data_IF_270226792399
#
_entry.id   IF_270226792399
#
_cell.length_a   1.000
_cell.length_b   1.000
_cell.length_c   1.000
_cell.angle_alpha   90.00
_cell.angle_beta   90.00
_cell.angle_gamma   90.00
#
_symmetry.space_group_name_H-M   'P 1'
#
loop_
_entity.id
_entity.type
_entity.pdbx_description
1 polymer ?
#
# COMPACT_ATOMS: atom_id res chain seq x y z
N UNK A 1 9.17 -7.07 -16.63
CA UNK A 1 8.46 -6.25 -15.56
C UNK A 1 9.02 -5.21 -15.55
N UNK A 2 8.27 -3.72 -15.77
CA UNK A 2 8.68 -2.63 -15.53
C UNK A 2 8.87 -2.00 -13.96
N UNK A 3 9.48 -1.27 -14.09
CA UNK A 3 8.73 -0.69 -12.12
C UNK A 3 9.58 0.51 -11.86
N UNK A 4 9.16 1.46 -11.40
CA UNK A 4 9.43 2.75 -11.18
C UNK A 4 9.16 3.13 -9.44
N UNK A 5 9.98 3.35 -8.89
CA UNK A 5 9.19 3.90 -7.49
C UNK A 5 9.36 5.59 -7.77
N UNK A 6 8.15 6.25 -7.00
CA UNK A 6 7.59 7.74 -6.52
C UNK A 6 8.29 8.28 -5.47
N UNK A 7 9.16 8.67 -4.53
CA UNK A 7 8.84 9.24 -3.57
C UNK A 7 8.21 10.95 -3.06
N UNK A 8 7.28 10.91 -2.89
CA UNK A 8 7.02 12.43 -2.27
C UNK A 8 7.36 12.27 -0.29
N UNK A 9 8.83 13.32 -0.53
CA UNK A 9 9.53 13.55 0.48
C UNK A 9 8.80 14.05 1.69
N UNK A 10 8.08 15.91 1.63
CA UNK A 10 6.73 16.39 2.35
C UNK A 10 6.36 15.23 3.27
N UNK A 11 5.93 13.96 2.86
CA UNK A 11 5.06 13.59 3.98
C UNK A 11 5.63 12.29 3.74
N UNK A 12 6.87 11.72 3.35
CA UNK A 12 7.70 10.38 3.11
C UNK A 12 6.98 9.59 2.30
N UNK A 13 6.09 9.65 1.54
CA UNK A 13 4.92 8.87 0.95
C UNK A 13 6.00 8.28 -0.46
N UNK A 14 5.21 6.67 -0.53
CA UNK A 14 5.98 6.01 -1.62
C UNK A 14 4.79 5.39 -2.39
N UNK A 15 4.91 5.58 -3.89
CA UNK A 15 3.80 5.36 -4.92
C UNK A 15 4.73 4.43 -5.96
N UNK A 16 3.76 3.44 -6.32
CA UNK A 16 4.90 2.83 -7.74
C UNK A 16 4.24 2.62 -9.19
N UNK A 17 4.81 2.85 -9.75
CA UNK A 17 4.50 2.72 -11.16
C UNK A 17 5.07 1.08 -11.85
N UNK A 18 4.08 0.18 -12.35
CA UNK A 18 5.08 -0.61 -12.19
C UNK A 18 4.03 -1.75 -13.67
N UNK A 19 4.37 -2.73 -14.57
CA UNK A 19 3.92 -3.73 -15.25
C UNK A 19 4.61 -4.31 -16.18
N UNK A 20 3.57 -4.74 -17.34
CA UNK A 20 4.37 -5.54 -18.42
C UNK A 20 5.10 -4.60 -19.95
N UNK A 21 5.90 -4.04 -20.28
CA UNK A 21 5.64 -3.16 -21.68
C UNK A 21 5.61 -4.03 -22.72
N UNK A 22 6.12 -5.31 -22.40
CA UNK A 22 5.60 -6.31 -23.78
C UNK A 22 3.97 -6.61 -24.06
N UNK A 23 3.56 -6.14 -23.47
CA UNK A 23 1.80 -6.19 -23.57
C UNK A 23 1.45 -4.82 -23.63
N UNK A 24 1.75 -4.12 -22.45
CA UNK A 24 1.67 -2.16 -23.13
C UNK A 24 0.47 -1.91 -21.81
N UNK A 25 0.53 -2.72 -20.63
CA UNK A 25 0.21 -2.65 -19.43
C UNK A 25 1.10 -2.04 -18.57
N UNK A 26 0.35 -1.08 -17.89
CA UNK A 26 0.99 -0.12 -16.61
C UNK A 26 0.19 -0.17 -15.27
N UNK A 27 0.50 0.21 -14.53
CA UNK A 27 -0.80 -0.06 -13.72
C UNK A 27 0.18 1.14 -12.27
N UNK A 28 0.14 1.79 -11.88
CA UNK A 28 0.30 2.56 -10.44
C UNK A 28 -0.49 1.91 -8.83
N UNK A 29 0.05 1.90 -7.95
CA UNK A 29 0.10 1.29 -6.73
C UNK A 29 -0.03 3.14 -5.90
N UNK A 30 -0.94 2.73 -4.71
CA UNK A 30 -0.95 4.74 -3.93
C UNK A 30 -0.88 5.70 -4.59
N UNK A 31 -1.17 5.90 -5.80
CA UNK A 31 -0.89 7.29 -5.98
C UNK A 31 -1.14 8.40 -5.38
N UNK A 32 0.54 9.80 -5.13
CA UNK A 32 0.10 10.62 -4.51
C UNK A 32 -0.78 11.63 -5.76
N UNK A 33 -1.83 12.27 -5.08
CA UNK A 33 -2.39 13.53 -6.16
C UNK A 33 -1.19 14.74 -6.66
N UNK A 34 -0.48 14.78 -5.44
CA UNK A 34 0.30 15.81 -6.13
C UNK A 34 1.49 15.13 -7.20
N UNK A 35 1.72 13.81 -7.27
CA UNK A 35 2.25 13.22 -8.63
C UNK A 35 1.41 12.17 -9.59
N UNK A 36 0.53 12.82 -9.58
CA UNK A 36 -0.36 12.44 -10.86
C UNK A 36 0.33 12.79 -12.32
N UNK A 37 0.93 13.72 -12.27
CA UNK A 37 1.40 14.44 -14.11
C UNK A 37 3.16 13.92 -14.30
N UNK A 38 3.57 12.93 -13.15
CA UNK A 38 4.98 12.86 -12.99
C UNK A 38 4.37 10.80 -13.51
N UNK A 39 3.48 10.37 -13.12
CA UNK A 39 2.81 9.17 -13.74
C UNK A 39 2.48 9.27 -14.96
N UNK A 40 1.56 10.32 -15.06
CA UNK A 40 1.58 9.95 -16.53
C UNK A 40 2.96 10.51 -17.92
N UNK A 41 3.32 11.35 -17.42
CA UNK A 41 4.83 11.53 -18.69
C UNK A 41 5.33 10.37 -18.37
N UNK A 42 5.45 9.95 -16.91
CA UNK A 42 6.61 8.39 -16.52
C UNK A 42 5.80 7.02 -17.90
N UNK A 43 4.41 7.28 -17.71
CA UNK A 43 3.61 5.92 -18.82
C UNK A 43 3.87 6.65 -19.98
N UNK A 44 3.41 7.87 -20.94
CA UNK A 44 4.02 8.59 -21.85
C UNK A 44 5.38 7.97 -21.92
N UNK A 45 6.49 8.87 -21.18
CA UNK A 45 7.75 7.84 -21.91
C UNK A 45 8.45 6.14 -22.16
N UNK A 46 7.30 5.40 -21.59
CA UNK A 46 7.64 3.92 -21.44
C UNK A 46 6.68 3.97 -22.55
N UNK A 47 5.98 4.57 -23.13
CA UNK A 47 5.38 4.40 -24.77
C UNK A 47 3.84 3.34 -23.92
N UNK A 48 3.49 3.10 -22.92
CA UNK A 48 2.39 2.23 -22.99
C UNK A 48 1.34 3.15 -21.65
N UNK A 49 0.01 2.64 -22.23
CA UNK A 49 -1.50 3.33 -21.37
C UNK A 49 -1.06 2.24 -19.97
N UNK A 50 -1.54 3.55 -19.06
CA UNK A 50 -1.93 3.65 -17.56
C UNK A 50 -3.08 3.02 -17.97
N UNK A 51 -3.28 1.65 -17.35
CA UNK A 51 -4.48 0.61 -17.33
C UNK A 51 -5.16 -0.30 -16.62
N UNK A 52 -4.39 0.22 -15.08
CA UNK A 52 -4.97 0.26 -13.85
C UNK A 52 -4.42 1.12 -12.50
N UNK A 53 -5.10 1.24 -11.81
CA UNK A 53 -4.32 1.93 -10.13
C UNK A 53 -5.09 1.52 -9.57
N UNK A 54 -3.84 0.55 -8.74
CA UNK A 54 -4.42 -0.15 -7.50
C UNK A 54 -3.92 1.23 -5.94
N UNK A 55 -4.94 0.59 -5.06
CA UNK A 55 -5.24 1.00 -3.44
C UNK A 55 -4.48 -0.27 -2.73
N UNK A 56 -3.89 0.49 -1.29
CA UNK A 56 -3.51 -0.84 -0.75
C UNK A 56 -4.42 -0.42 0.41
N UNK A 57 -5.06 1.07 0.87
CA UNK A 57 -6.08 0.61 1.54
C UNK A 57 -6.74 2.32 1.25
N UNK A 58 -7.52 2.64 1.85
CA UNK A 58 -8.20 4.59 1.73
C UNK A 58 -6.77 4.99 2.80
N UNK A 59 -6.30 5.95 2.21
CA UNK A 59 -5.39 6.64 3.14
C UNK A 59 -5.96 7.62 3.73
N UNK A 60 -5.08 8.19 5.11
CA UNK A 60 -5.48 9.05 5.89
C UNK A 60 -4.31 9.79 6.34
N UNK A 61 -3.52 10.01 5.55
CA UNK A 61 -2.47 11.20 5.56
C UNK A 61 -2.46 11.63 4.42
N UNK A 62 -2.61 12.05 3.35
CA UNK A 62 -2.71 12.24 2.03
C UNK A 62 -3.59 12.44 0.96
N UNK A 63 -4.32 13.03 -0.08
CA UNK A 63 -4.96 12.82 -1.35
C UNK A 63 -4.66 12.07 -2.33
N UNK A 64 -5.52 10.64 -2.43
CA UNK A 64 -5.46 10.02 -3.35
C UNK A 64 -5.19 10.37 -4.69
N UNK A 65 -4.05 10.15 -5.62
CA UNK A 65 -4.36 10.83 -7.07
C UNK A 65 -5.10 9.62 -7.70
N UNK A 66 -5.53 8.62 -7.26
CA UNK A 66 -6.60 7.64 -8.17
C UNK A 66 -7.80 7.77 -8.89
N UNK A 67 -8.53 8.84 -8.71
CA UNK A 67 -9.95 9.79 -9.03
C UNK A 67 -9.08 10.62 -10.66
N UNK A 68 -7.86 10.76 -10.75
CA UNK A 68 -7.57 11.65 -11.57
C UNK A 68 -7.17 10.94 -12.44
N UNK A 69 -5.71 9.61 -12.09
CA UNK A 69 -5.43 8.84 -13.04
C UNK A 69 -6.61 8.49 -13.90
N UNK A 70 -7.80 7.75 -13.10
CA UNK A 70 -8.97 6.89 -13.39
C UNK A 70 -9.60 8.04 -14.81
N UNK A 71 -9.66 9.37 -14.64
CA UNK A 71 -10.22 10.42 -15.51
C UNK A 71 -9.66 10.67 -16.20
N UNK A 72 -8.12 10.22 -16.39
CA UNK A 72 -7.72 10.82 -17.28
C UNK A 72 -6.94 10.34 -18.28
N UNK A 73 -6.93 8.87 -18.27
CA UNK A 73 -6.68 7.51 -18.69
C UNK A 73 -7.71 6.63 -18.94
N UNK A 74 -8.88 6.64 -18.34
CA UNK A 74 -9.66 5.24 -18.22
C UNK A 74 -9.43 4.01 -17.42
N UNK A 75 -8.22 4.04 -16.80
CA UNK A 75 -7.59 2.84 -16.17
C UNK A 75 -8.86 3.06 -15.20
N UNK A 76 -8.84 1.20 -14.79
CA UNK A 76 -9.42 0.75 -13.88
C UNK A 76 -8.89 1.06 -12.26
N UNK A 77 -9.71 1.18 -11.08
CA UNK A 77 -9.45 1.13 -10.01
C UNK A 77 -9.73 -0.37 -9.30
N UNK A 78 -8.68 -0.85 -8.70
CA UNK A 78 -8.79 -1.46 -8.03
C UNK A 78 -8.53 -1.81 -6.19
N UNK A 79 -9.46 -1.76 -5.62
CA UNK A 79 -9.12 -1.55 -4.09
C UNK A 79 -9.52 -2.82 -3.38
N UNK A 80 -9.43 -3.17 -2.25
CA UNK A 80 -9.59 -4.14 -0.81
C UNK A 80 -10.78 -4.40 -1.08
N UNK A 81 -11.81 -5.36 -1.16
CA UNK A 81 -13.22 -5.90 -1.19
C UNK A 81 -13.72 -5.69 -0.04
N UNK A 82 -13.66 -5.14 0.80
CA UNK A 82 -14.05 -4.32 1.80
C UNK A 82 -13.99 -2.62 2.43
N UNK A 83 -13.51 -2.15 0.97
CA UNK A 83 -13.40 -0.86 1.21
C UNK A 83 -14.49 -0.39 0.59
N UNK A 84 -15.05 0.92 1.55
CA UNK A 84 -16.53 2.13 1.73
C UNK A 84 -16.28 2.93 0.47
N UNK A 85 -16.15 2.68 -0.16
CA UNK A 85 -15.92 4.01 -1.62
C UNK A 85 -17.42 4.91 -2.00
N UNK A 86 -17.82 5.63 -2.67
CA UNK A 86 -18.70 6.09 -3.31
C UNK A 86 -19.00 6.17 -5.08
N UNK A 87 -17.13 5.97 -5.14
CA UNK A 87 -16.91 5.76 -6.63
C UNK A 87 -16.90 4.02 -6.98
N UNK A 88 -17.02 4.29 -9.01
CA UNK A 88 -16.77 2.65 -9.19
C UNK A 88 -15.24 1.74 -9.21
N UNK A 89 -15.36 0.80 -8.98
CA UNK A 89 -13.94 0.14 -8.81
C UNK A 89 -13.77 -1.21 -8.77
N UNK A 90 -13.58 -2.48 -9.32
CA UNK A 90 -13.18 -3.76 -8.81
C UNK A 90 -12.41 -3.84 -7.41
N UNK A 91 -13.54 -4.67 -6.71
CA UNK A 91 -12.86 -4.93 -5.00
C UNK A 91 -12.35 -6.85 -5.23
N UNK A 92 -11.33 -6.04 -4.78
CA UNK A 92 -10.23 -7.23 -4.80
C UNK A 92 -10.39 -8.63 -3.60
N UNK A 93 -10.85 -9.26 -3.38
CA UNK A 93 -10.84 -10.64 -2.12
C UNK A 93 -9.20 -10.85 -2.07
N UNK A 94 -8.94 -11.46 -0.58
CA UNK A 94 -7.92 -12.59 -0.72
C UNK A 94 -7.85 -13.10 -1.77
N UNK A 95 -6.58 -13.50 -2.15
CA UNK A 95 -6.13 -14.55 -3.19
C UNK A 95 -6.58 -13.90 -4.69
N UNK A 96 -7.35 -13.14 -5.06
CA UNK A 96 -7.35 -12.73 -6.16
C UNK A 96 -6.54 -12.14 -6.75
N UNK A 97 -6.04 -12.59 -8.76
CA UNK A 97 -4.94 -11.95 -9.24
C UNK A 97 -5.28 -10.99 -10.34
N UNK A 98 -4.69 -9.98 -10.39
CA UNK A 98 -5.39 -9.07 -11.37
C UNK A 98 -4.11 -9.37 -12.57
N UNK A 99 -3.96 -9.58 -13.86
CA UNK A 99 -3.06 -9.76 -14.73
C UNK A 99 -2.70 -8.54 -15.73
N UNK A 100 -1.80 -8.30 -15.57
CA UNK A 100 -0.77 -7.32 -16.15
C UNK A 100 -0.29 -7.22 -17.58
N UNK A 101 -0.41 -8.26 -18.37
CA UNK A 101 0.20 -9.13 -18.97
C UNK A 101 1.06 -10.27 -18.90
N UNK A 102 2.62 -10.19 -18.84
CA UNK A 102 3.14 -11.20 -17.32
C UNK A 102 3.32 -10.99 -16.31
N UNK A 103 2.65 -9.84 -15.65
CA UNK A 103 2.62 -9.35 -14.52
C UNK A 103 1.41 -9.57 -13.82
N UNK A 104 1.64 -10.68 -12.94
CA UNK A 104 0.84 -11.48 -12.00
C UNK A 104 0.85 -10.18 -10.56
N UNK A 105 -0.38 -9.65 -10.65
CA UNK A 105 -0.50 -9.15 -8.88
C UNK A 105 -1.54 -10.07 -8.13
N UNK A 106 -1.53 -10.70 -6.93
CA UNK A 106 -1.97 -11.45 -5.76
C UNK A 106 -2.57 -10.06 -4.68
N UNK A 107 -3.73 -10.18 -4.81
CA UNK A 107 -4.23 -9.41 -3.47
C UNK A 107 -3.92 -10.69 -2.39
N UNK A 108 -3.50 -9.72 -1.30
CA UNK A 108 -3.26 -10.61 0.15
C UNK A 108 -4.08 -9.45 1.29
N UNK A 109 -4.96 -10.20 1.88
CA UNK A 109 -5.89 -9.12 2.35
C UNK A 109 -4.85 -9.12 4.05
N UNK A 110 -4.34 -8.11 4.40
CA UNK A 110 -3.63 -7.83 5.54
C UNK A 110 -4.19 -6.55 6.34
N UNK A 111 -5.33 -6.75 7.12
CA UNK A 111 -6.40 -5.58 7.37
C UNK A 111 -5.42 -5.37 8.98
N UNK A 112 -6.05 -4.10 9.81
CA UNK A 112 -5.44 -3.65 10.74
C UNK A 112 -4.80 -2.02 11.10
N UNK A 113 -3.76 -2.17 10.25
CA UNK A 113 -3.37 -0.85 10.09
C UNK A 113 -4.93 -0.11 9.30
N UNK A 114 -5.48 -0.49 8.22
CA UNK A 114 -7.30 0.00 8.11
C UNK A 114 -7.75 -1.49 8.12
N UNK A 115 -9.31 -1.28 8.25
CA UNK A 115 -10.20 -2.41 8.16
C UNK A 115 -9.95 -2.91 6.57
N UNK A 116 -10.17 -2.18 5.60
CA UNK A 116 -9.76 -3.19 4.48
C UNK A 116 -8.59 -2.43 4.20
N UNK A 117 -7.50 -3.45 3.83
CA UNK A 117 -6.20 -3.45 3.89
C UNK A 117 -5.73 -4.74 2.88
N UNK A 118 -5.21 -4.41 1.41
CA UNK A 118 -4.62 -5.44 0.65
C UNK A 118 -2.94 -5.14 0.61
N UNK A 119 -2.13 -6.09 1.15
CA UNK A 119 -0.91 -6.01 0.41
C UNK A 119 -0.95 -6.77 -0.98
N UNK A 120 0.24 -6.52 -1.87
CA UNK A 120 0.34 -6.98 -3.31
C UNK A 120 1.46 -7.66 -3.70
N UNK A 121 0.89 -8.70 -3.64
CA UNK A 121 2.11 -9.81 -3.81
C UNK A 121 2.58 -9.93 -5.60
N UNK A 122 3.80 -10.13 -5.88
CA UNK A 122 3.92 -9.59 -7.47
C UNK A 122 4.99 -11.07 -7.83
N UNK A 123 4.39 -11.61 -9.36
CA UNK A 123 5.17 -12.37 -9.71
C UNK A 123 5.88 -11.70 -10.95
N UNK A 124 6.17 -12.20 -11.81
CA UNK A 124 6.89 -11.91 -13.22
C UNK A 124 7.04 -13.09 -14.09
N UNK A 125 5.94 -13.50 -15.08
CA UNK A 125 5.91 -14.69 -15.70
C UNK A 125 6.98 -14.80 -17.09
N UNK A 126 7.64 -13.62 -16.74
CA UNK A 126 8.42 -13.88 -17.91
C UNK A 126 9.38 -14.69 -17.37
N UNK A 127 9.69 -15.03 -16.28
CA UNK A 127 10.62 -15.71 -15.50
C UNK A 127 10.43 -16.84 -15.60
N UNK A 128 8.93 -17.72 -16.41
CA UNK A 128 8.73 -19.14 -15.76
C UNK A 128 7.84 -19.76 -14.91
N UNK A 129 7.76 -18.68 -13.72
CA UNK A 129 7.64 -18.87 -12.91
C UNK A 129 6.01 -17.61 -11.92
N UNK A 130 4.97 -18.41 -11.50
CA UNK A 130 4.45 -17.23 -10.11
C UNK A 130 5.34 -17.07 -9.11
N UNK A 131 6.86 -17.45 -8.65
CA UNK A 131 7.26 -17.23 -8.16
C UNK A 131 7.07 -15.60 -7.37
N UNK A 132 7.10 -15.42 -5.82
CA UNK A 132 6.84 -13.79 -5.44
C UNK A 132 8.22 -13.22 -6.06
N UNK A 133 8.23 -11.92 -6.61
CA UNK A 133 9.71 -11.22 -6.34
C UNK A 133 9.55 -10.28 -5.66
N UNK A 134 8.74 -9.46 -5.34
CA UNK A 134 8.36 -8.44 -4.82
C UNK A 134 6.41 -8.38 -4.36
N UNK A 135 6.62 -7.62 -2.69
CA UNK A 135 5.60 -7.19 -1.85
C UNK A 135 5.14 -5.85 -1.88
N UNK A 136 3.87 -4.93 -2.25
CA UNK A 136 3.35 -4.29 -1.88
C UNK A 136 3.03 -4.17 -1.11
N UNK A 137 3.23 -3.21 0.50
CA UNK A 137 3.19 -4.01 1.91
C UNK A 137 1.69 -2.89 2.49
N UNK A 138 2.08 -1.98 1.73
CA UNK A 138 1.24 -1.01 2.33
C UNK A 138 1.49 -0.39 3.40
N UNK A 139 0.51 0.18 4.22
CA UNK A 139 1.23 -0.01 5.95
C UNK A 139 0.85 -0.90 6.75
N UNK A 140 0.90 -1.80 6.35
CA UNK A 140 0.84 -2.96 7.17
C UNK A 140 2.55 -3.45 7.59
N UNK A 141 3.34 -3.58 7.03
CA UNK A 141 4.62 -4.02 7.67
C UNK A 141 5.69 -2.32 6.44
N UNK A 142 6.23 -2.34 7.20
CA UNK A 142 6.95 -0.81 6.82
C UNK A 142 8.32 -1.22 7.37
N UNK A 143 9.44 -0.66 6.90
CA UNK A 143 10.82 -0.70 6.68
C UNK A 143 11.04 -0.21 8.50
N UNK A 144 11.71 -1.08 9.19
CA UNK A 144 12.09 -1.30 10.71
C UNK A 144 10.33 -1.48 11.60
N UNK A 145 9.22 -1.13 11.45
CA UNK A 145 8.20 -0.63 12.32
C UNK A 145 6.90 -1.24 11.35
N UNK A 146 5.89 -1.67 11.72
CA UNK A 146 4.91 -1.86 11.52
C UNK A 146 3.56 -0.56 11.48
N UNK A 147 2.29 -0.60 10.58
CA UNK A 147 1.43 0.56 10.32
C UNK A 147 1.10 0.76 12.33
N UNK A 148 0.08 1.59 11.94
CA UNK A 148 -0.05 1.65 13.14
C UNK A 148 -1.66 2.09 13.16
N UNK A 149 -2.13 0.94 13.86
CA UNK A 149 -3.91 0.88 13.99
C UNK A 149 -4.75 1.54 14.33
N UNK A 150 -4.70 2.88 14.89
CA UNK A 150 -5.26 3.67 15.40
C UNK A 150 -6.30 4.85 14.27
N UNK A 151 -6.01 5.18 13.32
CA UNK A 151 -6.25 5.76 12.24
C UNK A 151 -7.56 5.50 11.41
N UNK A 152 -7.98 4.34 11.65
CA UNK A 152 -9.00 4.05 10.90
C UNK A 152 -10.33 2.96 12.16
N UNK A 153 -9.41 2.78 13.17
CA UNK A 153 -10.05 1.99 13.95
C UNK A 153 -11.10 2.45 14.50
N UNK A 154 -12.00 4.04 14.58
CA UNK A 154 -12.77 4.19 15.11
C UNK A 154 -12.72 4.47 17.02
N UNK A 155 -11.79 4.07 17.84
CA UNK A 155 -11.96 3.82 18.87
C UNK A 155 -11.64 2.27 19.22
N UNK A 156 -11.45 1.68 18.33
CA UNK A 156 -11.41 -0.06 18.66
C UNK A 156 -9.57 -0.45 18.48
N UNK A 157 -8.49 0.28 19.05
CA UNK A 157 -7.42 0.10 18.64
C UNK A 157 -6.95 -1.29 18.79
N UNK A 158 -7.11 -1.74 19.76
CA UNK A 158 -6.63 -3.03 20.39
C UNK A 158 -7.28 -4.24 19.21
N UNK A 159 -8.45 -3.97 18.70
CA UNK A 159 -8.66 -5.58 18.02
C UNK A 159 -8.03 -5.04 16.80
N UNK A 160 -7.94 -4.53 16.14
CA UNK A 160 -7.27 -3.46 14.99
C UNK A 160 -5.50 -4.07 15.25
N UNK A 161 -4.62 -3.84 16.23
CA UNK A 161 -3.44 -4.15 16.47
C UNK A 161 -3.35 -5.28 16.49
N UNK A 162 -4.19 -6.42 17.07
CA UNK A 162 -4.17 -7.92 16.97
C UNK A 162 -4.59 -8.20 15.76
N UNK A 163 -5.49 -7.72 14.90
CA UNK A 163 -5.80 -8.00 13.20
C UNK A 163 -4.37 -8.00 12.09
N UNK A 164 -3.71 -7.01 12.78
CA UNK A 164 -2.26 -6.57 11.97
C UNK A 164 -1.28 -7.24 12.23
N UNK A 165 -1.39 -8.28 13.76
CA UNK A 165 -0.08 -9.31 13.97
C UNK A 165 -0.81 -10.83 13.27
N UNK A 166 -1.75 -10.99 12.72
CA UNK A 166 -2.11 -11.82 12.35
C UNK A 166 -1.93 -11.97 10.94
N UNK A 167 -2.15 -10.45 10.39
CA UNK A 167 -1.67 -10.06 8.87
C UNK A 167 -0.04 -10.18 8.51
N UNK A 168 0.72 -9.50 9.57
CA UNK A 168 1.70 -10.00 9.06
C UNK A 168 2.41 -10.89 9.41
N UNK A 169 1.38 -11.71 9.97
CA UNK A 169 2.15 -13.51 10.18
C UNK A 169 1.76 -14.07 8.50
N UNK A 170 0.87 -13.51 8.12
CA UNK A 170 0.32 -13.93 6.46
C UNK A 170 2.07 -13.01 5.48
N UNK A 171 2.39 -12.06 5.78
CA UNK A 171 3.32 -11.40 5.05
C UNK A 171 4.75 -12.16 5.09
N UNK A 172 5.29 -12.63 6.48
CA UNK A 172 6.49 -12.98 6.78
C UNK A 172 6.43 -14.41 6.19
N UNK A 173 5.04 -15.10 6.10
CA UNK A 173 5.27 -16.83 5.23
C UNK A 173 5.67 -16.53 4.09
N UNK A 174 5.94 -15.47 3.48
CA UNK A 174 6.84 -15.07 1.58
C UNK A 174 8.07 -15.38 1.95
N UNK A 175 8.40 -15.89 0.87
CA UNK A 175 9.90 -16.32 0.98
C UNK A 175 10.82 -15.00 1.38
N UNK A 176 12.14 -15.84 1.94
CA UNK A 176 13.02 -13.91 2.80
C UNK A 176 13.72 -13.64 1.51
N UNK A 177 13.60 -13.98 0.18
CA UNK A 177 14.08 -13.10 -1.09
C UNK A 177 13.02 -11.81 -1.42
N UNK A 178 12.14 -12.07 -1.43
CA UNK A 178 10.50 -11.04 -1.54
C UNK A 178 11.10 -10.00 -1.22
N UNK A 179 11.10 -8.16 -2.47
CA UNK A 179 11.31 -7.53 -1.36
C UNK A 179 10.14 -6.39 -1.24
N UNK A 180 10.39 -5.96 -0.03
CA UNK A 180 9.58 -5.42 0.51
C UNK A 180 8.81 -3.43 -0.21
N UNK A 181 8.16 -3.25 -0.45
CA UNK A 181 7.69 -1.89 -0.85
C UNK A 181 6.68 -1.54 -0.06
N UNK A 182 7.14 -0.39 0.94
CA UNK A 182 5.85 0.18 1.72
C UNK A 182 5.03 1.25 1.22
N UNK A 183 4.02 1.91 1.55
CA UNK A 183 3.66 2.93 0.67
C UNK A 183 4.32 4.24 1.91
N UNK A 184 5.00 3.77 3.37
CA UNK A 184 5.31 5.46 3.55
C UNK A 184 7.36 4.99 4.45
N UNK A 185 7.83 5.74 4.36
CA UNK A 185 9.47 5.47 4.61
C UNK A 185 9.28 6.57 6.06
N UNK A 186 10.73 7.05 6.29
CA UNK A 186 10.93 7.70 7.34
C UNK A 186 10.96 8.78 7.08
N UNK A 187 10.24 9.52 7.96
CA UNK A 187 9.63 11.06 7.95
C UNK A 187 7.68 10.77 7.99
N UNK A 188 6.77 9.22 7.60
CA UNK A 188 5.99 9.76 7.90
C UNK A 188 5.32 9.01 9.18
N UNK A 189 3.99 9.63 9.62
CA UNK A 189 2.98 9.69 10.52
C UNK A 189 2.64 7.85 10.94
N UNK A 190 2.41 7.59 9.67
CA UNK A 190 2.34 5.99 10.07
C UNK A 190 2.94 5.16 10.40
N UNK A 191 4.06 5.45 10.91
CA UNK A 191 4.84 4.40 12.02
C UNK A 191 6.17 4.80 13.08
N UNK A 192 6.92 4.78 14.04
CA UNK A 192 7.11 5.55 15.21
C UNK A 192 8.07 5.63 14.69
N UNK A 193 9.30 4.52 14.26
CA UNK A 193 10.78 4.07 14.00
C UNK A 193 10.99 3.69 12.73
N UNK A 194 10.70 4.52 11.55
CA UNK A 194 10.57 3.60 10.26
C UNK A 194 12.21 3.96 9.82
N UNK A 195 12.60 3.59 8.58
CA UNK A 195 13.92 3.75 8.30
C UNK A 195 13.64 4.70 7.16
N UNK A 196 15.02 5.92 6.90
CA UNK A 196 14.60 6.70 5.52
C UNK A 196 14.87 5.41 4.56
N UNK A 197 15.11 4.26 4.49
CA UNK A 197 15.45 3.35 3.26
C UNK A 197 13.63 2.85 2.89
N UNK A 198 13.75 3.11 1.70
CA UNK A 198 11.79 2.96 1.53
C UNK A 198 11.82 1.62 0.90
N UNK A 199 12.88 0.87 0.97
CA UNK A 199 12.54 -0.68 0.45
C UNK A 199 13.02 -2.08 1.64
N UNK A 200 12.94 -3.35 1.69
CA UNK A 200 13.24 -3.87 2.03
C UNK A 200 12.95 -5.19 2.07
N UNK A 201 13.53 -6.07 2.50
CA UNK A 201 13.11 -7.82 2.15
C UNK A 201 12.28 -8.47 3.34
N UNK A 202 11.65 -9.35 2.96
CA UNK A 202 10.89 -10.56 4.03
C UNK A 202 11.98 -10.39 4.98
N UNK A 203 13.12 -11.64 4.43
CA UNK A 203 13.28 -12.13 5.15
C UNK A 203 14.72 -10.99 6.50
N UNK A 204 14.57 -9.63 5.85
CA UNK A 204 15.42 -8.83 6.76
C UNK A 204 14.20 -8.36 7.85
N UNK A 205 13.26 -7.92 7.45
CA UNK A 205 12.04 -7.61 8.48
C UNK A 205 11.85 -8.62 9.41
N UNK A 206 11.60 -9.93 9.05
CA UNK A 206 11.50 -11.01 9.68
C UNK A 206 12.33 -11.34 10.91
N UNK A 207 13.84 -10.74 10.91
CA UNK A 207 15.09 -11.06 11.87
C UNK A 207 15.67 -9.90 12.55
N UNK A 208 14.94 -8.35 11.77
CA UNK A 208 15.40 -7.10 12.63
C UNK A 208 14.49 -6.09 12.51
N UNK A 209 13.13 -6.37 12.20
CA UNK A 209 12.22 -5.60 12.83
C UNK A 209 11.94 -5.67 14.02
N UNK A 210 11.72 -4.48 14.82
CA UNK A 210 11.72 -4.73 16.35
C UNK A 210 10.07 -4.77 16.66
N UNK A 211 9.27 -4.28 15.57
CA UNK A 211 7.69 -4.72 15.92
C UNK A 211 7.60 -6.02 15.72
N UNK A 212 8.37 -6.58 15.47
CA UNK A 212 7.97 -8.06 14.77
C UNK A 212 8.72 -9.32 16.02
N UNK A 213 9.49 -8.43 16.78
CA UNK A 213 9.68 -9.18 18.05
C UNK A 213 8.80 -9.41 18.92
N UNK A 214 7.79 -9.80 18.97
CA UNK A 214 6.64 -9.76 19.82
C UNK A 214 5.66 -11.15 19.53
N UNK A 215 6.09 -12.44 20.28
CA UNK A 215 5.45 -13.73 19.43
C UNK A 215 3.85 -13.82 19.71
N UNK A 216 3.17 -13.42 20.62
CA UNK A 216 1.38 -13.23 20.81
C UNK A 216 1.12 -12.20 20.43
N UNK A 217 -0.38 -12.09 19.95
CA UNK A 217 -1.12 -10.85 19.56
C UNK A 217 -1.36 -9.89 20.83
N UNK A 218 -1.48 -10.33 22.09
CA UNK A 218 -1.56 -9.40 23.36
C UNK A 218 -0.55 -8.62 23.63
N UNK A 219 1.10 -9.39 23.55
CA UNK A 219 2.14 -8.53 23.99
C UNK A 219 2.85 -7.79 22.89
N UNK A 220 2.35 -7.99 21.51
CA UNK A 220 1.97 -7.35 20.38
C UNK A 220 1.47 -5.96 20.14
N UNK A 221 -0.31 -6.01 20.15
CA UNK A 221 -0.92 -4.98 20.53
C UNK A 221 -0.47 -3.84 22.04
N UNK A 222 -0.18 -4.47 22.95
CA UNK A 222 0.09 -3.71 24.71
C UNK A 222 1.33 -2.72 23.81
N UNK A 223 2.50 -3.43 22.46
CA UNK A 223 3.42 -3.02 22.94
C UNK A 223 3.38 -1.66 21.66
N UNK A 224 2.76 -2.00 20.81
CA UNK A 224 2.15 -1.19 19.62
C UNK A 224 1.33 0.22 20.68
N UNK A 225 0.27 -0.13 20.82
CA UNK A 225 -0.26 1.20 21.67
C UNK A 225 0.53 1.81 22.29
N UNK A 226 1.49 1.40 22.84
CA UNK A 226 2.45 2.26 23.43
C UNK A 226 2.89 3.80 22.66
N UNK A 227 3.00 4.80 23.43
CA UNK A 227 3.31 5.83 22.72
C UNK A 227 3.02 6.37 20.55
N UNK A 228 2.08 6.17 20.91
CA UNK A 228 1.60 6.52 19.11
C UNK A 228 1.81 8.08 18.79
N UNK A 229 2.62 8.40 18.06
CA UNK A 229 2.38 9.28 17.27
C UNK A 229 1.08 10.48 17.70
N UNK A 230 0.83 11.86 17.42
CA UNK A 230 -0.67 12.21 17.38
C UNK A 230 -0.97 11.89 15.80
N UNK A 231 -2.32 11.89 15.70
CA UNK A 231 -2.61 12.01 14.21
C UNK A 231 -3.02 12.71 13.44
N UNK A 232 -2.69 12.95 12.19
CA UNK A 232 -2.85 14.19 11.56
C UNK A 232 -4.42 14.85 11.99
N UNK A 233 -3.88 16.15 11.81
CA UNK A 233 -5.67 16.85 12.16
C UNK A 233 -6.34 17.10 11.37
N UNK A 234 -6.22 16.92 10.03
CA UNK A 234 -7.19 16.71 8.76
C UNK A 234 -7.25 15.39 8.31
N UNK A 235 -6.81 14.44 8.86
CA UNK A 235 -6.77 12.87 8.96
C UNK A 235 -8.26 12.71 8.41
N UNK A 236 -9.73 12.91 8.81
CA UNK A 236 -11.05 12.57 9.29
C UNK A 236 -10.93 13.48 7.73
N UNK A 237 -10.96 14.49 7.01
CA UNK A 237 -11.48 15.36 5.82
C UNK A 237 -10.60 14.66 4.61
N UNK A 238 -9.30 13.86 4.99
CA UNK A 238 -8.28 13.17 3.49
C UNK A 238 -9.31 11.74 4.09
N UNK A 239 -9.49 11.30 4.55
CA UNK A 239 -10.02 10.11 4.74
C UNK A 239 -11.78 10.01 3.93
N UNK A 240 -11.97 11.08 4.50
CA UNK A 240 -13.74 11.30 3.72
C UNK A 240 -13.75 11.65 2.28
N UNK A 241 -12.75 12.57 1.74
CA UNK A 241 -12.23 13.01 0.38
C UNK A 241 -12.07 11.63 -0.31
N UNK A 242 -11.18 11.04 0.38
CA UNK A 242 -10.50 9.03 -0.49
C UNK A 242 -11.69 8.89 -0.57
N UNK A 243 -12.44 8.95 0.23
CA UNK A 243 -13.66 7.77 0.15
C UNK A 243 -14.73 8.10 -1.43
N UNK A 244 -14.88 9.60 -1.26
CA UNK A 244 -15.47 10.29 -2.62
C UNK A 244 -15.17 10.02 -3.26
N UNK A 245 -14.25 9.41 -3.47
CA UNK A 245 -13.01 10.09 -4.59
C UNK A 245 -12.92 11.44 -5.96
N UNK A 246 -13.12 12.68 -5.06
CA UNK A 246 -13.05 14.03 -5.22
C UNK A 246 -11.91 14.55 -4.23
N UNK A 247 -11.25 15.58 -5.16
CA UNK A 247 -10.55 16.59 -4.18
C UNK A 247 -11.10 17.42 -2.95
N UNK A 248 -10.82 17.43 -1.81
CA UNK A 248 -11.42 18.49 -0.85
C UNK A 248 -11.72 19.87 -1.86
N UNK A 249 -12.87 20.59 -1.71
CA UNK A 249 -13.73 21.46 -1.91
C UNK A 249 -12.47 22.79 -1.27
N UNK A 250 -11.64 23.30 -2.44
CA UNK A 250 -10.45 24.57 -1.90
C UNK A 250 -11.53 25.45 -1.01
N UNK A 251 -11.03 25.51 0.05
CA UNK A 251 -11.37 26.52 0.95
C UNK A 251 -11.13 27.85 0.95
#
# INVERSE_FOLDING_TARGET
MVFRPFLFEPTACASYLFGCLTHGRLAVLDPHVELVDAYLQEAERLGAPLGAVFETHVQADHLSGLPELVEATGATAYLPARVEVDFDHVALADGEVVELGNTLVHALATPGHAPAHNAYVVADGRRGSEEPWLVFTGDSLLVGDVGRPDLHAGGDTEPAARELHRSLGRLLDLPDHVVVYPSHYGGSVCGRGLSGNPFSSIGFERRHNRALAFGDEASFAEALLVELPPAPADQAAIVAANRRGTAPATA
#
